data_IF_687923808378
#
_entry.id   IF_687923808378
#
_cell.length_a   1.000
_cell.length_b   1.000
_cell.length_c   1.000
_cell.angle_alpha   90.00
_cell.angle_beta   90.00
_cell.angle_gamma   90.00
#
_symmetry.space_group_name_H-M   'P 1'
#
loop_
_entity.id
_entity.type
_entity.pdbx_description
1 polymer ?
#
# COMPACT_ATOMS: atom_id res chain seq x y z
N UNK A 1 28.57 -9.86 9.84
CA UNK A 1 27.01 -8.76 9.47
C UNK A 1 27.01 -7.51 10.25
N UNK A 2 27.19 -6.14 9.29
CA UNK A 2 27.43 -5.02 10.09
C UNK A 2 25.63 -5.39 10.61
N UNK A 3 25.92 -4.70 11.94
CA UNK A 3 24.54 -4.77 12.79
C UNK A 3 23.26 -3.55 12.30
N UNK A 4 22.22 -4.19 12.32
CA UNK A 4 21.14 -3.68 11.83
C UNK A 4 20.97 -2.22 12.72
N UNK A 5 20.70 -0.73 12.18
CA UNK A 5 20.73 0.18 13.27
C UNK A 5 18.99 -0.08 13.20
N UNK A 6 18.42 -0.12 14.34
CA UNK A 6 17.28 0.10 14.53
C UNK A 6 16.64 1.10 14.63
N UNK A 7 17.31 2.22 14.54
CA UNK A 7 16.48 3.67 14.89
C UNK A 7 16.38 4.26 13.27
N UNK A 8 17.73 3.84 12.11
CA UNK A 8 17.38 4.13 10.99
C UNK A 8 16.37 3.52 10.32
N UNK A 9 15.84 1.79 11.10
CA UNK A 9 14.63 1.12 10.52
C UNK A 9 13.42 1.64 11.05
N UNK A 10 13.29 2.57 12.00
CA UNK A 10 11.89 3.32 12.60
C UNK A 10 11.83 4.60 11.37
N UNK A 11 13.15 5.31 11.17
CA UNK A 11 12.67 6.47 10.94
C UNK A 11 12.24 6.05 8.75
N UNK A 12 13.17 5.17 8.50
CA UNK A 12 12.65 4.79 7.40
C UNK A 12 10.95 4.13 7.36
N UNK A 13 10.66 3.49 8.45
CA UNK A 13 9.23 3.15 8.79
C UNK A 13 8.45 4.26 8.49
N UNK A 14 8.65 4.99 9.19
CA UNK A 14 8.10 6.49 9.64
C UNK A 14 7.60 7.20 7.96
N UNK A 15 8.54 7.21 7.26
CA UNK A 15 8.06 7.39 5.56
C UNK A 15 7.66 6.44 4.77
N UNK A 16 7.58 5.03 5.31
CA UNK A 16 7.07 4.15 4.46
C UNK A 16 5.49 4.37 4.38
N UNK A 17 4.40 4.13 3.07
CA UNK A 17 3.38 4.28 3.01
C UNK A 17 2.80 3.31 3.51
N UNK A 18 1.83 3.41 3.77
CA UNK A 18 0.49 3.18 4.89
C UNK A 18 -0.80 3.13 4.22
N UNK A 19 -1.71 1.90 4.78
CA UNK A 19 -3.01 2.54 3.52
C UNK A 19 -4.34 3.73 4.20
N UNK A 20 -4.26 4.40 3.33
CA UNK A 20 -5.76 5.01 3.51
C UNK A 20 -6.90 4.55 4.56
N UNK A 21 -7.37 5.22 5.30
CA UNK A 21 -6.73 6.73 5.53
C UNK A 21 -6.06 7.07 6.63
N UNK A 22 -5.47 6.12 7.55
CA UNK A 22 -4.90 6.28 9.02
C UNK A 22 -3.35 6.31 8.43
N UNK A 23 -3.07 6.16 7.57
CA UNK A 23 -1.55 6.70 6.95
C UNK A 23 -1.20 7.82 5.86
N UNK A 24 -2.59 8.74 5.56
CA UNK A 24 -2.27 9.19 4.25
C UNK A 24 -1.20 10.41 4.57
N UNK A 25 -0.76 10.63 5.25
CA UNK A 25 0.43 11.90 5.73
C UNK A 25 2.15 10.94 5.19
N UNK A 26 1.61 9.85 4.99
CA UNK A 26 3.13 9.05 4.30
C UNK A 26 2.92 9.42 2.64
N UNK A 27 2.00 9.21 2.19
CA UNK A 27 1.81 9.29 1.06
C UNK A 27 2.56 10.04 -0.35
N UNK A 28 3.06 10.22 -1.18
CA UNK A 28 4.05 10.54 -2.12
C UNK A 28 3.48 11.86 -2.36
N UNK A 29 4.71 12.98 -2.74
CA UNK A 29 4.20 14.54 -2.87
C UNK A 29 4.27 14.11 -4.52
N UNK A 30 3.17 14.72 -5.07
CA UNK A 30 3.05 14.61 -6.46
C UNK A 30 3.08 16.39 -6.66
N UNK A 31 3.31 16.29 -8.23
CA UNK A 31 3.02 17.83 -9.00
C UNK A 31 2.66 17.72 -10.21
N UNK A 32 2.05 18.36 -10.88
CA UNK A 32 1.82 18.66 -12.28
C UNK A 32 2.78 18.73 -12.71
N UNK A 33 2.73 18.71 -13.93
CA UNK A 33 4.07 19.04 -14.58
C UNK A 33 4.22 20.25 -15.10
N UNK A 34 3.53 21.00 -15.19
CA UNK A 34 2.90 22.32 -14.89
C UNK A 34 3.84 22.72 -13.46
N UNK A 35 4.29 22.04 -12.62
CA UNK A 35 4.91 22.58 -11.12
C UNK A 35 3.69 22.75 -9.95
N UNK A 36 2.35 22.79 -10.33
CA UNK A 36 1.63 22.78 -9.43
C UNK A 36 1.54 21.74 -8.13
N UNK A 37 1.29 21.95 -6.99
CA UNK A 37 1.95 20.85 -6.31
C UNK A 37 0.38 20.73 -5.80
N UNK A 38 0.66 19.13 -5.98
CA UNK A 38 -0.56 18.44 -5.37
C UNK A 38 -0.96 17.82 -4.04
N UNK A 39 -2.05 18.31 -3.35
CA UNK A 39 -2.17 17.70 -1.82
C UNK A 39 -3.04 16.61 -1.36
N UNK A 40 -2.43 15.68 -0.78
CA UNK A 40 -3.69 14.68 -0.60
C UNK A 40 -4.37 15.17 1.07
N UNK A 41 -5.71 15.15 1.16
CA UNK A 41 -6.46 15.69 2.28
C UNK A 41 -7.50 14.16 2.46
N UNK A 42 -7.31 13.93 4.05
CA UNK A 42 -8.29 12.99 4.88
C UNK A 42 -9.48 14.54 4.88
N UNK A 43 -10.94 13.00 4.64
CA UNK A 43 -11.96 14.14 4.89
C UNK A 43 -12.40 13.83 5.94
N UNK A 44 -11.64 13.69 7.22
CA UNK A 44 -12.46 13.39 8.43
C UNK A 44 -12.97 11.90 8.59
N UNK A 45 -13.51 11.41 9.57
CA UNK A 45 -13.94 10.35 10.48
C UNK A 45 -15.79 10.67 10.00
N UNK A 46 -16.31 11.53 9.81
CA UNK A 46 -17.90 11.05 9.63
C UNK A 46 -18.21 12.34 8.49
N UNK A 47 -19.51 12.07 8.61
CA UNK A 47 -20.42 12.65 7.37
C UNK A 47 -20.14 11.73 6.17
N UNK A 48 -20.82 12.48 4.69
CA UNK A 48 -20.81 11.65 3.62
C UNK A 48 -19.48 11.70 3.37
N UNK A 49 -18.11 11.75 3.19
CA UNK A 49 -16.92 11.29 3.05
C UNK A 49 -16.11 10.96 4.21
N UNK A 50 -16.57 10.40 4.96
CA UNK A 50 -15.66 10.13 6.02
C UNK A 50 -14.98 8.86 5.20
N UNK A 51 -13.93 8.57 5.49
CA UNK A 51 -12.43 7.99 5.56
C UNK A 51 -12.06 7.85 4.52
N UNK A 52 -12.54 9.01 3.44
CA UNK A 52 -11.83 9.13 2.31
C UNK A 52 -10.57 10.04 2.47
N UNK A 53 -9.54 10.10 1.72
CA UNK A 53 -8.37 10.72 1.21
C UNK A 53 -8.64 11.21 -0.27
N UNK A 54 -8.76 12.68 -0.41
CA UNK A 54 -8.69 12.43 -2.09
C UNK A 54 -7.22 13.60 -2.33
N UNK A 55 -7.22 13.16 -3.45
CA UNK A 55 -6.04 14.11 -4.18
C UNK A 55 -6.38 15.32 -4.88
N UNK A 56 -5.71 16.06 -4.31
CA UNK A 56 -6.30 17.92 -5.19
C UNK A 56 -5.43 18.60 -5.36
N UNK A 57 -5.10 19.42 -6.43
CA UNK A 57 -4.38 20.76 -6.47
C UNK A 57 -4.45 21.74 -4.95
N UNK A 58 -3.37 22.45 -4.77
CA UNK A 58 -3.40 23.05 -3.25
C UNK A 58 -4.53 23.96 -3.79
N UNK A 59 -4.19 24.83 -4.71
CA UNK A 59 -4.99 26.04 -5.15
C UNK A 59 -6.95 25.56 -5.17
N UNK A 60 -6.86 24.17 -5.48
CA UNK A 60 -8.54 24.22 -5.77
C UNK A 60 -8.87 23.03 -4.90
N UNK A 61 -8.69 23.44 -3.77
CA UNK A 61 -9.03 22.23 -2.26
C UNK A 61 -10.07 21.24 -2.70
N UNK A 62 -10.80 22.05 -2.89
CA UNK A 62 -12.81 21.16 -3.49
C UNK A 62 -13.27 20.76 -4.53
N UNK A 63 -11.90 20.20 -5.26
CA UNK A 63 -12.16 19.53 -6.25
C UNK A 63 -11.59 18.65 -6.73
N UNK A 64 -11.26 17.50 -6.65
CA UNK A 64 -10.66 16.19 -6.41
C UNK A 64 -10.58 15.91 -7.98
N UNK A 65 -9.51 15.20 -7.51
CA UNK A 65 -8.28 14.42 -8.40
C UNK A 65 -9.09 13.28 -8.67
N UNK A 66 -8.26 12.46 -7.72
CA UNK A 66 -8.50 10.56 -7.54
C UNK A 66 -8.79 10.78 -5.74
N UNK A 67 -9.33 10.00 -5.09
CA UNK A 67 -10.52 9.84 -4.23
C UNK A 67 -9.88 8.07 -4.35
N UNK A 68 -9.47 8.12 -3.22
CA UNK A 68 -8.44 6.24 -2.14
C UNK A 68 -9.85 6.79 -1.13
N UNK A 69 -10.53 5.21 -1.15
CA UNK A 69 -11.08 4.15 -0.07
C UNK A 69 -10.21 3.27 0.72
N UNK A 70 -10.62 2.87 1.99
CA UNK A 70 -9.74 2.26 2.78
C UNK A 70 -8.97 1.18 2.08
N UNK A 71 -7.72 0.46 2.91
CA UNK A 71 -6.34 -0.20 1.97
C UNK A 71 -6.25 0.32 0.96
N UNK A 72 -6.44 1.45 0.44
CA UNK A 72 -5.51 2.10 -0.92
C UNK A 72 -4.35 2.48 -0.47
N UNK A 73 -2.93 2.20 -0.99
CA UNK A 73 -1.71 2.75 -0.73
C UNK A 73 -1.54 3.10 -2.13
N UNK A 74 -1.33 4.80 -2.28
CA UNK A 74 -0.25 5.44 -3.60
C UNK A 74 1.02 4.87 -3.33
N UNK A 75 1.67 4.66 -4.31
CA UNK A 75 3.39 4.96 -4.57
C UNK A 75 3.95 5.64 -5.46
N UNK A 76 4.87 6.31 -5.22
CA UNK A 76 5.79 7.28 -5.87
C UNK A 76 6.20 6.33 -7.92
N UNK A 77 5.87 6.79 -8.96
CA UNK A 77 6.05 6.33 -10.03
C UNK A 77 6.77 7.87 -10.83
N UNK A 78 7.93 7.15 -11.50
CA UNK A 78 8.56 8.42 -12.51
C UNK A 78 7.50 8.92 -13.35
N UNK A 79 8.04 10.41 -14.07
CA UNK A 79 7.61 11.22 -14.74
C UNK A 79 5.97 11.52 -14.82
N UNK A 80 5.72 12.10 -12.89
CA UNK A 80 4.47 12.89 -12.99
C UNK A 80 2.86 11.56 -13.01
N UNK A 81 3.85 10.66 -12.51
CA UNK A 81 2.90 9.64 -12.51
C UNK A 81 2.43 9.33 -10.88
N UNK A 82 1.33 8.73 -10.61
CA UNK A 82 1.03 7.81 -9.53
C UNK A 82 0.75 6.48 -9.41
N UNK A 83 1.23 5.50 -8.87
CA UNK A 83 0.52 4.20 -9.35
C UNK A 83 -0.32 4.21 -7.98
N UNK A 84 -1.64 3.11 -7.74
CA UNK A 84 -2.03 2.91 -6.47
C UNK A 84 -2.47 1.34 -6.33
N UNK A 85 -1.95 0.51 -5.52
CA UNK A 85 -2.39 -0.35 -5.40
C UNK A 85 -3.66 -0.52 -3.97
N UNK A 86 -4.63 -1.75 -3.85
CA UNK A 86 -5.28 -2.20 -3.47
C UNK A 86 -5.81 -3.54 -2.89
N UNK A 87 -6.08 -4.21 -2.21
CA UNK A 87 -6.60 -5.10 -2.29
C UNK A 87 -8.37 -5.15 -3.24
N UNK A 88 -8.95 -6.50 -4.05
CA UNK A 88 -9.66 -6.25 -4.59
C UNK A 88 -10.36 -7.90 -5.09
N UNK A 89 -11.25 -7.27 -3.95
CA UNK A 89 -11.79 -9.10 -3.90
C UNK A 89 -10.61 -10.23 -4.00
N UNK A 90 -10.74 -10.89 -5.03
CA UNK A 90 -9.40 -12.07 -4.92
C UNK A 90 -8.13 -11.76 -5.58
N UNK A 91 -8.15 -10.31 -5.71
CA UNK A 91 -6.72 -9.94 -6.64
C UNK A 91 -6.05 -8.79 -5.67
N UNK A 92 -4.73 -8.31 -6.59
CA UNK A 92 -3.99 -7.07 -5.72
C UNK A 92 -4.25 -6.42 -7.33
N UNK A 93 -5.17 -5.52 -7.06
CA UNK A 93 -5.04 -4.38 -8.28
C UNK A 93 -3.81 -3.56 -8.00
N UNK A 94 -3.26 -3.07 -9.41
CA UNK A 94 -2.10 -1.75 -9.40
C UNK A 94 -2.88 -1.04 -10.47
N UNK A 95 -3.26 -0.02 -9.84
CA UNK A 95 -3.49 0.89 -11.11
C UNK A 95 -2.48 2.37 -11.05
N UNK A 96 -2.30 2.49 -12.59
CA UNK A 96 -1.29 4.14 -12.79
C UNK A 96 -2.52 5.03 -13.34
N UNK A 97 -2.01 6.17 -12.72
CA UNK A 97 -2.87 7.24 -13.44
C UNK A 97 -1.31 9.02 -13.81
N UNK A 98 -1.57 9.39 -14.64
CA UNK A 98 -0.88 10.21 -15.04
C UNK A 98 -1.47 11.57 -14.10
N UNK A 99 -0.57 12.32 -13.97
CA UNK A 99 -0.91 13.41 -12.66
C UNK A 99 -1.69 14.25 -13.53
N UNK A 100 -1.25 14.63 -15.21
CA UNK A 100 -1.37 15.90 -15.44
C UNK A 100 -2.68 15.56 -15.99
N UNK A 101 -3.25 14.17 -16.61
CA UNK A 101 -4.83 14.18 -16.99
C UNK A 101 -5.80 13.85 -16.43
N UNK A 102 -5.63 13.94 -14.88
CA UNK A 102 -6.51 13.93 -13.69
C UNK A 102 -7.61 14.59 -14.12
N UNK A 103 -8.77 14.45 -14.23
CA UNK A 103 -9.88 15.37 -14.36
C UNK A 103 -10.57 15.66 -13.00
N UNK A 104 -10.75 17.03 -12.68
CA UNK A 104 -11.59 17.43 -11.59
C UNK A 104 -12.82 17.43 -11.95
N UNK A 105 -13.11 16.63 -10.54
CA UNK A 105 -14.54 15.94 -10.11
C UNK A 105 -15.06 16.85 -8.87
N UNK A 106 -16.22 17.03 -8.45
CA UNK A 106 -16.81 17.62 -7.76
C UNK A 106 -16.78 16.26 -6.08
N UNK A 107 -16.69 16.84 -4.95
CA UNK A 107 -16.84 15.73 -3.70
C UNK A 107 -18.43 15.36 -3.49
N UNK A 108 -19.38 15.62 -4.25
CA UNK A 108 -20.70 15.43 -4.21
C UNK A 108 -21.22 14.01 -4.92
N UNK A 109 -19.85 13.80 -5.90
CA UNK A 109 -20.07 12.75 -6.73
C UNK A 109 -19.62 11.35 -5.80
N UNK A 110 -18.70 11.52 -5.15
CA UNK A 110 -18.29 10.68 -4.28
C UNK A 110 -18.85 10.66 -2.72
N UNK A 111 -20.10 11.51 -2.57
CA UNK A 111 -20.45 11.42 -1.07
C UNK A 111 -21.02 10.13 -1.09
N UNK A 112 -21.08 9.63 0.07
CA UNK A 112 -21.46 8.27 0.64
C UNK A 112 -20.64 6.87 -0.15
N UNK A 113 -19.83 7.25 -0.73
CA UNK A 113 -19.12 5.69 -1.36
C UNK A 113 -17.86 5.12 -0.31
N UNK A 114 -17.91 5.52 0.62
CA UNK A 114 -16.84 4.73 1.63
C UNK A 114 -18.02 3.60 2.24
N UNK A 115 -19.07 3.85 2.41
CA UNK A 115 -19.98 2.70 3.11
C UNK A 115 -20.49 1.41 1.35
N UNK A 116 -21.09 2.37 0.75
CA UNK A 116 -22.22 1.52 -0.51
C UNK A 116 -21.18 0.52 -1.58
N UNK A 117 -19.53 1.15 -1.34
CA UNK A 117 -18.75 0.74 -2.80
C UNK A 117 -17.90 -0.16 -2.65
N UNK A 118 -18.06 -1.26 -3.55
CA UNK A 118 -16.62 -2.51 -3.75
C UNK A 118 -15.55 -1.86 -4.50
N UNK A 119 -15.30 -1.16 -5.31
CA UNK A 119 -14.63 -0.10 -5.51
C UNK A 119 -13.95 1.36 -4.86
N UNK A 120 -12.63 0.54 -4.90
CA UNK A 120 -11.87 1.61 -3.81
C UNK A 120 -11.00 2.91 -4.17
N UNK A 121 -10.82 2.95 -6.01
CA UNK A 121 -10.30 4.14 -6.54
C UNK A 121 -11.19 4.72 -7.35
N UNK A 122 -11.44 5.55 -7.22
CA UNK A 122 -12.30 6.70 -7.89
C UNK A 122 -11.59 7.93 -8.51
N UNK A 123 -11.62 7.99 -9.79
CA UNK A 123 -11.07 8.95 -10.94
C UNK A 123 -11.96 9.42 -11.66
N UNK A 124 -12.35 10.52 -12.61
CA UNK A 124 -13.06 10.99 -13.50
C UNK A 124 -12.28 10.52 -15.24
N UNK A 125 -10.97 10.23 -14.68
CA UNK A 125 -10.35 9.82 -15.66
C UNK A 125 -9.70 8.17 -15.64
N UNK A 126 -9.49 8.12 -16.63
CA UNK A 126 -9.72 6.55 -17.13
C UNK A 126 -7.67 6.49 -16.66
N UNK A 127 -7.35 4.93 -16.39
CA UNK A 127 -5.86 4.76 -15.62
C UNK A 127 -5.28 4.61 -17.02
N UNK A 128 -3.59 4.93 -16.79
CA UNK A 128 -2.84 5.16 -17.94
C UNK A 128 -2.51 3.12 -18.33
N UNK A 129 -2.69 2.62 -16.82
CA UNK A 129 -2.60 1.41 -17.08
C UNK A 129 -2.71 0.62 -15.80
N UNK A 130 -3.64 -0.61 -16.21
CA UNK A 130 -4.18 -1.34 -14.69
C UNK A 130 -3.54 -2.90 -14.64
N UNK A 131 -3.27 -3.62 -13.99
CA UNK A 131 -3.00 -5.39 -13.80
C UNK A 131 -3.12 -5.44 -12.43
N UNK A 132 -3.81 -7.15 -12.52
CA UNK A 132 -4.18 -8.00 -11.52
C UNK A 132 -3.01 -8.73 -11.14
N UNK A 133 -2.91 -8.95 -9.78
CA UNK A 133 -2.42 -10.36 -9.40
C UNK A 133 -3.27 -11.00 -8.62
N UNK A 134 -3.51 -12.37 -8.57
CA UNK A 134 -4.19 -13.05 -7.58
C UNK A 134 -3.85 -13.22 -6.33
N UNK A 135 -4.36 -13.05 -5.51
CA UNK A 135 -4.13 -13.05 -4.17
C UNK A 135 -3.91 -14.08 -3.34
N UNK A 136 -4.21 -14.96 -3.71
CA UNK A 136 -4.10 -16.90 -3.62
C UNK A 136 -3.18 -17.40 -4.69
N UNK A 137 -1.53 -16.68 -4.89
CA UNK A 137 -0.56 -17.27 -5.37
C UNK A 137 0.28 -17.90 -4.01
N UNK A 138 0.89 -19.12 -4.04
CA UNK A 138 1.61 -20.08 -3.61
C UNK A 138 2.62 -19.64 -3.07
N UNK A 139 3.87 -19.75 -1.66
CA UNK A 139 4.70 -19.33 -1.68
C UNK A 139 5.71 -19.35 -2.76
N UNK A 140 6.57 -18.68 -2.92
CA UNK A 140 7.82 -18.16 -4.37
C UNK A 140 7.28 -17.54 -5.05
N UNK A 141 8.53 -17.75 -6.01
CA UNK A 141 8.24 -16.83 -7.15
C UNK A 141 7.48 -17.04 -8.17
N UNK A 142 6.68 -15.71 -8.83
CA UNK A 142 5.70 -15.93 -9.95
C UNK A 142 6.09 -15.09 -10.98
N UNK A 143 5.85 -15.26 -12.64
CA UNK A 143 5.77 -14.48 -13.12
C UNK A 143 4.54 -13.49 -13.60
N UNK A 144 4.70 -12.49 -14.30
CA UNK A 144 3.24 -12.23 -13.98
C UNK A 144 3.44 -10.81 -15.05
N UNK A 145 2.03 -10.84 -15.68
CA UNK A 145 2.69 -10.58 -16.79
C UNK A 145 2.29 -8.57 -16.38
N UNK A 146 3.02 -7.64 -16.42
CA UNK A 146 2.97 -6.15 -16.37
C UNK A 146 3.11 -5.05 -17.39
N UNK A 147 2.00 -4.20 -17.37
CA UNK A 147 2.23 -3.26 -18.12
C UNK A 147 3.41 -2.29 -18.18
N UNK A 148 4.03 -2.06 -19.03
CA UNK A 148 5.57 -1.22 -19.93
C UNK A 148 5.25 -0.32 -18.38
N UNK A 149 4.22 0.75 -18.23
CA UNK A 149 3.97 2.04 -17.64
C UNK A 149 4.72 1.29 -16.14
N UNK A 150 4.80 0.28 -15.60
CA UNK A 150 5.18 -0.46 -14.41
C UNK A 150 6.55 -0.48 -14.28
N UNK A 151 7.27 -0.58 -15.19
CA UNK A 151 8.56 -1.35 -15.48
C UNK A 151 9.53 -0.28 -14.36
N UNK A 152 9.46 1.00 -14.40
CA UNK A 152 10.25 1.62 -13.93
C UNK A 152 10.30 1.85 -12.34
N UNK A 153 9.30 1.18 -11.72
CA UNK A 153 9.37 0.82 -10.21
C UNK A 153 10.00 -1.00 -10.34
N UNK A 154 11.04 -0.52 -9.02
CA UNK A 154 12.10 -1.00 -8.61
C UNK A 154 11.62 -2.51 -7.80
N UNK A 155 10.60 -1.90 -6.75
CA UNK A 155 10.17 -2.88 -6.05
C UNK A 155 9.06 -2.60 -5.19
N UNK A 156 8.10 -3.06 -4.99
CA UNK A 156 6.77 -2.70 -4.07
C UNK A 156 6.90 -3.68 -3.37
N UNK A 157 6.26 -3.56 -2.12
CA UNK A 157 6.01 -4.49 -0.91
C UNK A 157 5.02 -4.19 -0.97
N UNK A 158 4.11 -5.26 -1.09
CA UNK A 158 2.49 -5.37 -0.69
C UNK A 158 2.06 -6.60 0.38
N UNK A 159 2.31 -5.75 1.45
CA UNK A 159 1.43 -6.43 2.93
C UNK A 159 -0.19 -6.91 2.25
N UNK A 160 -0.65 -7.98 2.12
CA UNK A 160 -2.15 -8.36 2.35
C UNK A 160 -2.43 -9.66 2.97
N UNK A 161 -3.28 -9.45 3.08
CA UNK A 161 -4.22 -11.57 3.58
C UNK A 161 -3.80 -12.53 2.75
N UNK A 162 -3.81 -13.81 3.39
CA UNK A 162 -3.14 -14.81 2.49
C UNK A 162 -4.36 -15.67 2.97
N UNK A 163 -4.71 -16.70 2.40
CA UNK A 163 -5.60 -17.68 2.53
C UNK A 163 -5.18 -18.57 3.03
N UNK A 164 -5.52 -18.52 4.50
CA UNK A 164 -5.00 -19.65 5.26
C UNK A 164 -6.37 -20.58 5.63
N UNK A 165 -5.58 -21.97 5.40
CA UNK A 165 -6.66 -22.80 5.69
C UNK A 165 -6.85 -23.41 7.10
N UNK A 166 -6.05 -23.34 7.92
CA UNK A 166 -6.01 -23.07 9.23
C UNK A 166 -5.51 -22.38 10.16
N UNK A 167 -6.00 -22.37 11.76
CA UNK A 167 -5.43 -21.23 12.45
C UNK A 167 -3.80 -21.08 12.53
N UNK A 168 -2.96 -22.26 12.26
CA UNK A 168 -1.91 -22.02 12.17
C UNK A 168 -0.90 -21.75 10.92
N UNK A 169 -1.80 -21.64 9.78
CA UNK A 169 -1.14 -21.09 8.97
C UNK A 169 -0.97 -19.74 9.12
N UNK A 170 -0.07 -18.71 8.13
CA UNK A 170 0.15 -17.11 7.84
C UNK A 170 -1.36 -16.85 7.23
N UNK A 171 -1.81 -15.72 8.06
CA UNK A 171 -3.02 -14.93 7.83
C UNK A 171 -2.62 -14.29 6.54
N UNK A 172 -1.28 -13.43 6.55
CA UNK A 172 -0.42 -12.49 5.70
C UNK A 172 0.27 -12.89 4.80
N UNK A 173 0.48 -12.16 4.02
CA UNK A 173 1.78 -12.56 3.19
C UNK A 173 2.35 -10.93 2.50
N UNK A 174 3.78 -11.03 2.62
CA UNK A 174 4.06 -9.68 1.44
C UNK A 174 4.41 -10.35 0.14
N UNK A 175 4.00 -9.34 -0.64
CA UNK A 175 3.73 -9.87 -2.21
C UNK A 175 4.96 -8.83 -2.59
N UNK A 176 5.75 -9.38 -2.85
CA UNK A 176 7.48 -8.08 -3.39
C UNK A 176 7.01 -8.22 -4.42
N UNK A 177 6.88 -7.12 -5.41
CA UNK A 177 6.49 -6.79 -6.96
C UNK A 177 8.05 -6.58 -7.76
N UNK A 178 8.59 -7.01 -8.65
CA UNK A 178 9.94 -6.55 -9.13
C UNK A 178 8.76 -6.15 -10.73
N UNK A 179 8.23 -5.49 -10.75
CA UNK A 179 7.57 -4.87 -12.04
C UNK A 179 8.37 -4.89 -13.45
N UNK A 180 9.29 -3.98 -12.89
CA UNK A 180 10.68 -4.35 -14.09
C UNK A 180 10.62 -5.85 -14.66
N UNK A 181 11.10 -6.62 -13.81
CA UNK A 181 11.23 -8.06 -14.61
C UNK A 181 9.89 -8.71 -14.39
N UNK A 182 8.47 -8.26 -14.49
CA UNK A 182 7.61 -8.76 -14.53
C UNK A 182 7.12 -10.70 -13.67
N UNK A 183 7.75 -10.49 -12.30
CA UNK A 183 7.93 -11.08 -11.88
C UNK A 183 7.46 -10.63 -9.66
N UNK A 184 6.50 -11.42 -9.03
CA UNK A 184 6.24 -11.11 -7.85
C UNK A 184 6.96 -12.31 -7.05
N UNK A 185 7.08 -12.03 -5.99
CA UNK A 185 7.58 -13.25 -4.93
C UNK A 185 6.14 -13.04 -3.72
N UNK A 186 6.59 -14.32 -3.53
CA UNK A 186 4.86 -14.30 -2.25
C UNK A 186 5.61 -14.94 -0.99
N UNK A 187 6.06 -14.08 -0.03
CA UNK A 187 6.38 -14.14 0.73
C UNK A 187 5.62 -14.37 2.59
N UNK A 188 4.80 -15.38 2.51
CA UNK A 188 3.98 -15.96 3.75
C UNK A 188 4.38 -15.49 4.85
N UNK A 189 3.77 -15.10 6.26
CA UNK A 189 4.53 -14.42 6.99
C UNK A 189 4.01 -15.59 8.28
N UNK A 190 4.88 -16.34 8.64
CA UNK A 190 5.12 -17.75 9.35
C UNK A 190 4.95 -17.76 10.95
N UNK A 191 4.88 -16.17 11.42
CA UNK A 191 4.80 -15.72 12.27
C UNK A 191 3.38 -15.21 12.85
N UNK A 192 2.24 -13.95 11.84
CA UNK A 192 1.27 -14.00 11.91
C UNK A 192 0.46 -15.16 11.73
N UNK A 193 -0.26 -15.94 12.26
CA UNK A 193 -0.99 -16.86 12.20
C UNK A 193 -2.36 -16.09 13.63
N UNK A 194 -3.52 -16.93 12.90
CA UNK A 194 -4.70 -16.97 14.21
C UNK A 194 -4.91 -17.30 15.32
N UNK A 195 -3.83 -18.42 15.31
CA UNK A 195 -3.34 -19.03 16.49
C UNK A 195 -2.80 -18.08 17.46
N UNK A 196 -2.09 -16.77 17.11
CA UNK A 196 -1.41 -16.61 18.04
C UNK A 196 -1.81 -14.67 17.98
N UNK A 197 -2.32 -14.04 17.31
CA UNK A 197 -3.10 -12.79 16.40
C UNK A 197 -4.50 -12.74 16.39
N UNK A 198 -4.80 -11.64 16.81
CA UNK A 198 -6.42 -11.35 16.49
C UNK A 198 -6.51 -10.74 14.81
N UNK A 199 -6.81 -11.91 14.11
CA UNK A 199 -7.01 -11.84 12.39
C UNK A 199 -7.86 -10.09 12.32
N UNK A 200 -7.69 -9.27 11.46
CA UNK A 200 -9.18 -8.55 11.36
C UNK A 200 -9.45 -7.15 12.40
N UNK A 201 -8.35 -7.79 14.25
CA UNK A 201 -7.89 -6.24 14.26
C UNK A 201 -6.49 -5.99 14.37
N UNK A 202 -5.96 -7.00 14.48
CA UNK A 202 -4.21 -6.72 13.85
C UNK A 202 -4.06 -7.13 12.80
N UNK A 203 -2.97 -6.29 12.01
CA UNK A 203 -2.71 -6.75 10.55
C UNK A 203 -1.65 -6.06 10.40
N UNK A 204 -0.87 -6.35 8.99
CA UNK A 204 0.46 -5.48 8.76
C UNK A 204 0.41 -4.30 7.62
N UNK A 205 0.42 -3.58 8.30
CA UNK A 205 0.07 -2.02 7.70
C UNK A 205 0.59 -2.03 6.37
N UNK A 206 2.15 -1.77 6.80
CA UNK A 206 3.41 -1.20 5.86
C UNK A 206 4.45 -2.58 6.12
N UNK A 207 5.23 -2.22 4.99
CA UNK A 207 6.51 -2.59 4.92
C UNK A 207 7.25 -2.79 3.57
N UNK A 208 8.98 -2.51 4.30
CA UNK A 208 9.77 -2.08 2.90
C UNK A 208 10.78 -2.63 3.56
N UNK A 209 11.68 -3.11 2.39
CA UNK A 209 13.22 -3.43 2.16
C UNK A 209 14.05 -2.70 2.46
N UNK A 210 14.68 -2.58 3.40
CA UNK A 210 16.22 -1.72 3.33
C UNK A 210 17.12 -2.11 2.54
N UNK A 211 17.84 -1.10 1.78
CA UNK A 211 18.88 -1.22 0.62
C UNK A 211 20.15 -1.58 0.90
N UNK A 212 20.21 -1.17 2.53
CA UNK A 212 21.46 -1.53 3.49
C UNK A 212 21.23 -3.30 3.44
N UNK A 213 20.97 -3.87 4.52
CA UNK A 213 20.91 -4.68 4.98
C UNK A 213 20.19 -5.89 4.21
N UNK A 214 19.16 -5.57 3.15
CA UNK A 214 18.14 -6.37 2.24
C UNK A 214 17.12 -6.61 3.40
N UNK A 215 17.28 -6.74 4.44
CA UNK A 215 15.85 -6.95 5.34
C UNK A 215 14.98 -6.47 5.07
N UNK A 216 13.60 -7.38 5.47
CA UNK A 216 12.02 -6.37 5.21
C UNK A 216 11.81 -6.21 6.71
N UNK A 217 11.83 -5.13 6.80
CA UNK A 217 10.95 -4.36 8.06
C UNK A 217 9.38 -3.91 7.73
N UNK A 218 8.55 -3.97 9.19
CA UNK A 218 7.50 -3.45 8.92
C UNK A 218 6.25 -3.11 10.16
N UNK A 219 5.84 -2.57 10.45
CA UNK A 219 4.40 -2.08 11.19
C UNK A 219 3.15 -3.08 10.96
N UNK A 220 3.10 -3.73 12.01
CA UNK A 220 1.49 -4.52 12.17
C UNK A 220 0.75 -3.74 13.35
N UNK A 221 -0.10 -3.54 12.82
CA UNK A 221 -0.97 -2.45 13.73
C UNK A 221 -1.42 -2.95 14.69
N UNK A 222 -2.22 -2.59 16.01
CA UNK A 222 -2.13 -3.19 17.43
C UNK A 222 -1.23 -4.48 17.81
N UNK A 223 0.08 -4.20 17.79
CA UNK A 223 1.13 -5.23 18.09
C UNK A 223 2.42 -4.19 18.08
N UNK A 224 2.63 -3.97 16.89
CA UNK A 224 4.02 -3.00 16.74
C UNK A 224 4.91 -2.93 15.53
N UNK A 225 6.30 -2.87 15.37
CA UNK A 225 7.15 -2.55 14.31
C UNK A 225 7.89 -3.59 14.36
N UNK A 226 8.49 -4.55 13.19
CA UNK A 226 9.04 -5.64 13.06
C UNK A 226 9.96 -5.31 12.08
N UNK A 227 10.90 -6.36 12.34
CA UNK A 227 12.11 -6.60 11.33
C UNK A 227 12.26 -8.38 10.63
N UNK A 228 11.95 -8.84 10.11
CA UNK A 228 12.00 -10.40 9.54
C UNK A 228 13.62 -10.54 9.24
N UNK A 229 13.18 -11.96 9.39
CA UNK A 229 14.72 -12.95 8.79
C UNK A 229 14.65 -12.70 7.33
N UNK A 230 16.43 -12.98 7.09
CA UNK A 230 16.83 -12.85 5.68
C UNK A 230 16.02 -13.98 4.61
N UNK A 231 15.06 -14.82 5.10
CA UNK A 231 14.14 -15.30 4.73
C UNK A 231 12.92 -14.56 4.25
N UNK A 232 12.75 -13.09 5.12
CA UNK A 232 11.25 -12.49 4.25
C UNK A 232 10.07 -12.96 4.88
N UNK A 233 10.25 -14.42 5.88
CA UNK A 233 9.17 -15.17 6.19
C UNK A 233 8.99 -15.33 7.88
N UNK A 234 10.00 -15.13 8.46
CA UNK A 234 9.70 -15.27 9.54
C UNK A 234 10.42 -13.84 10.52
N UNK A 235 9.53 -13.47 11.43
CA UNK A 235 10.20 -12.55 12.44
C UNK A 235 11.59 -12.93 13.00
N UNK A 236 12.41 -11.68 12.61
CA UNK A 236 13.74 -11.98 13.64
C UNK A 236 13.56 -11.04 15.41
N UNK A 237 13.12 -9.63 14.91
CA UNK A 237 12.91 -9.49 16.60
C UNK A 237 12.02 -8.25 16.18
N UNK A 238 11.08 -8.13 17.06
CA UNK A 238 10.34 -6.32 17.28
C UNK A 238 11.27 -5.38 17.42
N UNK A 239 11.05 -4.45 16.73
CA UNK A 239 11.93 -3.23 16.93
C UNK A 239 11.26 -1.70 17.57
N UNK A 240 9.86 -2.18 17.47
CA UNK A 240 9.07 -1.68 18.88
C UNK A 240 7.61 -2.44 19.13
N UNK A 241 7.43 -2.51 20.61
CA UNK A 241 6.14 -3.29 20.82
C UNK A 241 5.63 -2.35 21.38
N UNK A 242 3.96 -2.50 20.75
CA UNK A 242 3.29 -1.98 21.95
C UNK A 242 3.14 -2.54 23.15
N UNK A 243 2.91 -2.09 24.16
CA UNK A 243 2.97 -2.79 25.57
C UNK A 243 1.25 -3.33 25.48
N UNK A 244 1.58 -4.48 25.96
CA UNK A 244 0.09 -5.00 25.88
C UNK A 244 -0.85 -4.66 26.89
#
# INVERSE_FOLDING_TARGET
MPEINTSRLRELLARTVGPAPWYWKTFPKLHAASGQPFSWIHRGEQGPLAYLVTLVLEQEPNKARLALNTYCRPFPMPSNQVGVWCPEGRSIRLTCFDTEKLAAFDLAEIAGWFKQSSERIYAATEPLAEFEVPHALEAGMHKVEVPADFRAVDELVVPTSYPAKTDDDPAFALYVFYPQAGLVEVLPQKWFTASQYEVGRQWITRAARDSESHRIFGECFGVGSFLLQEDGCRLERWMDKSGT
#
